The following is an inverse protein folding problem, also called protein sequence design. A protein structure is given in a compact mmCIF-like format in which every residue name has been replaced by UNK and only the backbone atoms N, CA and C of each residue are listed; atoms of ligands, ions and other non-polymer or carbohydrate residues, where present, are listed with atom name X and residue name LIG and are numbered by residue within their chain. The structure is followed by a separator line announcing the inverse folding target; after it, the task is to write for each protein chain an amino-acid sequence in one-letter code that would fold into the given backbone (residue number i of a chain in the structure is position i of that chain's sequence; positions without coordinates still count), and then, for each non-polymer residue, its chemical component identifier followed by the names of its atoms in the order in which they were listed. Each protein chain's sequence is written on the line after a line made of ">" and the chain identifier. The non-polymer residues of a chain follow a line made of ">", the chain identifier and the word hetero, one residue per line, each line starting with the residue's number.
data_IF_212084365459
#
_entry.id   IF_212084365459
#
_cell.length_a   1.000
_cell.length_b   1.000
_cell.length_c   1.000
_cell.angle_alpha   90.00
_cell.angle_beta   90.00
_cell.angle_gamma   90.00
#
_symmetry.space_group_name_H-M   'P 1'
#
loop_
_entity.id
_entity.type
_entity.pdbx_description
1 polymer ?
#
# COMPACT_ATOMS: atom_id res chain seq x y z
N UNK A 1 -15.15 -3.79 11.69
CA UNK A 1 -14.62 -2.67 10.30
C UNK A 1 -13.25 -3.54 10.41
N UNK A 2 -12.99 -4.30 10.41
CA UNK A 2 -11.48 -5.57 10.37
C UNK A 2 -11.16 -5.22 9.29
N UNK A 3 -10.16 -3.80 9.37
CA UNK A 3 -8.70 -3.86 8.13
C UNK A 3 -7.51 -4.92 8.28
N UNK A 4 -7.91 -5.78 7.77
CA UNK A 4 -6.53 -6.59 7.33
C UNK A 4 -4.89 -6.56 7.63
N UNK A 5 -4.82 -6.08 8.29
CA UNK A 5 -3.32 -6.19 8.38
C UNK A 5 -2.42 -7.26 7.87
N UNK A 6 -2.25 -6.98 6.58
CA UNK A 6 -1.15 -7.53 5.78
C UNK A 6 0.00 -7.63 5.90
N UNK A 7 0.35 -8.33 6.94
CA UNK A 7 1.62 -8.36 7.49
C UNK A 7 2.16 -9.81 6.97
N UNK A 8 1.87 -9.74 5.67
CA UNK A 8 2.44 -11.03 4.52
C UNK A 8 3.77 -10.60 4.36
N UNK A 9 4.75 -11.39 5.10
CA UNK A 9 5.83 -11.79 4.80
C UNK A 9 6.40 -10.38 4.57
N UNK A 10 6.67 -9.35 4.79
CA UNK A 10 7.47 -8.19 4.45
C UNK A 10 8.93 -9.05 4.56
N UNK A 11 9.36 -9.62 5.25
CA UNK A 11 10.77 -10.00 6.50
C UNK A 11 11.68 -10.58 5.41
N UNK A 12 11.17 -11.06 3.83
CA UNK A 12 11.97 -11.81 3.27
C UNK A 12 13.09 -10.59 1.74
N UNK A 13 11.96 -9.56 1.84
CA UNK A 13 13.03 -8.07 1.23
C UNK A 13 13.17 -7.08 1.85
N UNK A 14 14.51 -6.88 1.81
CA UNK A 14 15.08 -6.15 2.29
C UNK A 14 14.84 -4.11 2.45
N UNK A 15 13.66 -4.32 0.92
CA UNK A 15 13.08 -3.16 1.02
C UNK A 15 11.84 -2.81 1.54
N UNK A 16 11.05 -3.94 1.75
CA UNK A 16 9.55 -4.30 2.25
C UNK A 16 9.78 -3.43 3.99
N UNK A 17 10.90 -3.48 4.45
CA UNK A 17 10.68 -2.60 5.63
C UNK A 17 10.67 -1.24 5.84
N UNK A 18 10.05 -0.60 4.65
CA UNK A 18 9.94 1.03 4.73
C UNK A 18 8.04 1.04 4.92
N UNK A 19 7.23 -0.39 4.13
CA UNK A 19 6.09 0.42 4.56
C UNK A 19 5.14 -0.32 4.10
N UNK A 20 3.69 -0.31 4.75
CA UNK A 20 2.93 -2.02 4.44
C UNK A 20 1.63 -1.49 3.58
N UNK A 21 1.26 -2.20 2.81
CA UNK A 21 -0.10 -1.74 1.91
C UNK A 21 -1.06 -2.17 2.67
N UNK A 22 -2.14 -1.64 3.08
CA UNK A 22 -3.62 -1.94 3.97
C UNK A 22 -4.32 -2.11 2.24
N UNK A 23 -5.29 -2.89 2.37
CA UNK A 23 -6.26 -2.95 1.22
C UNK A 23 -7.43 -3.12 2.48
N UNK A 24 -8.75 -2.88 2.08
CA UNK A 24 -9.29 -2.90 3.02
C UNK A 24 -10.75 -4.25 1.62
N UNK A 25 -10.14 -5.67 1.78
CA UNK A 25 -11.91 -6.65 1.47
C UNK A 25 -10.92 -7.99 1.99
N UNK A 26 -12.04 -8.64 2.62
CA UNK A 26 -12.50 -9.30 2.76
C UNK A 26 -10.90 -11.04 3.34
N UNK A 27 -11.14 -11.72 4.32
CA UNK A 27 -10.20 -12.73 4.71
C UNK A 27 -9.41 -13.36 3.37
N UNK A 28 -8.37 -12.81 3.12
CA UNK A 28 -7.34 -13.37 2.55
C UNK A 28 -6.47 -14.90 2.81
N UNK A 29 -7.03 -15.56 1.95
CA UNK A 29 -6.39 -17.13 1.95
C UNK A 29 -5.00 -16.76 1.70
N UNK A 30 -3.78 -17.49 2.09
CA UNK A 30 -2.40 -17.28 2.06
C UNK A 30 -2.44 -17.12 0.50
N UNK A 31 -2.25 -15.95 -0.13
CA UNK A 31 -1.66 -15.63 -1.82
C UNK A 31 -0.78 -15.54 -1.60
N UNK A 32 0.11 -16.33 -2.35
CA UNK A 32 1.46 -15.29 -2.87
C UNK A 32 1.66 -14.01 -3.05
N UNK A 33 2.62 -13.30 -3.03
CA UNK A 33 2.31 -11.78 -2.35
C UNK A 33 2.72 -11.36 -3.92
N UNK A 34 3.30 -11.63 -5.14
CA UNK A 34 2.88 -11.64 -6.47
C UNK A 34 1.69 -11.33 -7.09
N UNK A 35 1.26 -12.25 -7.06
CA UNK A 35 -0.45 -12.14 -7.61
C UNK A 35 -0.95 -11.29 -6.81
N UNK A 36 -1.39 -11.17 -5.60
CA UNK A 36 -1.67 -10.43 -4.92
C UNK A 36 -1.57 -8.85 -5.00
N UNK A 37 -0.65 -8.37 -5.36
CA UNK A 37 -0.13 -6.63 -6.06
C UNK A 37 -0.48 -6.47 -7.23
N UNK A 38 -0.58 -7.40 -8.06
CA UNK A 38 -1.24 -7.71 -9.29
C UNK A 38 -2.10 -7.12 -9.55
N UNK A 39 -3.51 -8.32 -8.02
CA UNK A 39 -5.00 -7.79 -8.40
C UNK A 39 -4.87 -6.57 -7.22
N UNK A 40 -4.05 -6.28 -6.38
CA UNK A 40 -4.91 -4.50 -5.94
C UNK A 40 -4.66 -3.54 -7.18
N UNK A 41 -3.90 -3.64 -8.24
CA UNK A 41 -3.85 -2.68 -9.37
C UNK A 41 -5.24 -2.31 -9.64
N UNK A 42 -5.42 -1.20 -9.90
CA UNK A 42 -6.21 -0.29 -10.21
C UNK A 42 -7.66 -0.18 -8.97
N UNK A 43 -7.08 -0.25 -8.18
CA UNK A 43 -8.05 -0.46 -6.94
C UNK A 43 -7.23 0.52 -5.73
N UNK A 44 -8.67 0.91 -5.08
CA UNK A 44 -7.88 2.12 -3.95
C UNK A 44 -7.09 1.31 -2.72
N UNK A 45 -6.17 1.91 -2.76
CA UNK A 45 -4.99 1.03 -1.34
C UNK A 45 -4.56 2.38 -0.54
N UNK A 46 -4.16 2.28 0.63
CA UNK A 46 -3.56 2.32 2.10
C UNK A 46 -2.59 2.23 2.31
N UNK A 47 -1.42 3.31 1.86
CA UNK A 47 -0.13 2.29 2.25
C UNK A 47 0.34 3.51 3.54
N UNK A 48 1.13 2.66 4.26
CA UNK A 48 1.38 3.50 5.67
C UNK A 48 2.96 3.13 5.61
N UNK A 49 3.94 4.03 5.76
CA UNK A 49 5.25 3.91 5.50
C UNK A 49 5.55 3.80 7.43
N UNK A 50 6.65 3.25 7.39
CA UNK A 50 7.43 3.35 8.89
C UNK A 50 7.58 4.57 10.21
N UNK A 51 7.52 5.29 8.96
CA UNK A 51 7.41 6.84 9.97
C UNK A 51 6.28 7.40 10.40
N UNK A 52 5.22 6.87 10.22
CA UNK A 52 3.67 6.96 10.52
C UNK A 52 3.04 8.08 9.26
N UNK A 53 3.53 8.52 8.46
CA UNK A 53 3.01 8.64 7.15
C UNK A 53 2.47 7.82 5.83
N UNK A 54 0.83 8.55 5.94
CA UNK A 54 -0.03 7.79 5.26
C UNK A 54 -0.28 8.39 3.89
N UNK A 55 -0.47 7.36 2.81
CA UNK A 55 -1.03 7.51 1.52
C UNK A 55 -2.34 6.51 1.35
N UNK A 56 -3.19 7.71 0.85
CA UNK A 56 -4.40 6.89 0.21
C UNK A 56 -4.48 7.24 -1.07
N UNK A 57 -4.27 5.98 -1.82
CA UNK A 57 -5.08 6.44 -3.37
C UNK A 57 -5.31 5.24 -4.38
N UNK A 58 -5.39 5.34 -5.73
CA UNK A 58 -5.77 4.45 -6.69
C UNK A 58 -3.76 3.52 -7.02
N UNK A 59 -4.14 2.33 -6.66
CA UNK A 59 -2.39 1.52 -7.43
C UNK A 59 -2.44 1.71 -8.28
N UNK A 60 -2.01 2.30 -9.16
CA UNK A 60 -1.57 2.41 -11.19
C UNK A 60 -0.58 0.90 -10.94
N UNK A 61 0.30 0.76 -10.48
CA UNK A 61 1.41 0.19 -11.29
C UNK A 61 2.12 -0.55 -9.78
N UNK A 62 2.57 -1.85 -10.10
CA UNK A 62 3.98 -1.92 -9.00
C UNK A 62 4.56 -3.01 -9.43
N UNK A 63 5.87 -3.39 -9.13
CA UNK A 63 7.22 -4.33 -10.13
C UNK A 63 7.26 -4.98 -8.18
N UNK A 64 8.44 -6.14 -9.26
CA UNK A 64 9.27 -7.02 -7.94
C UNK A 64 9.77 -6.82 -6.84
N UNK A 65 9.91 -5.55 -6.89
CA UNK A 65 10.95 -4.68 -5.63
C UNK A 65 9.72 -3.85 -4.70
N UNK A 66 8.15 -4.49 -5.12
CA UNK A 66 7.17 -3.41 -4.83
C UNK A 66 6.99 -2.13 -4.27
N UNK A 67 7.77 -1.28 -5.33
CA UNK A 67 8.08 -0.07 -6.00
C UNK A 67 6.21 0.21 -6.46
N UNK A 68 5.32 1.26 -5.57
CA UNK A 68 3.98 1.68 -6.03
C UNK A 68 3.99 2.99 -6.77
N UNK A 69 3.40 2.96 -7.82
CA UNK A 69 2.34 4.11 -8.64
C UNK A 69 1.32 4.44 -7.97
N UNK A 70 1.10 5.48 -7.39
CA UNK A 70 -0.39 5.84 -7.03
C UNK A 70 -0.98 7.37 -7.74
N UNK A 71 -2.20 6.93 -8.31
CA UNK A 71 -2.98 8.23 -8.63
C UNK A 71 -4.08 8.53 -7.88
N UNK A 72 -4.20 10.01 -7.46
CA UNK A 72 -5.06 10.31 -7.39
C UNK A 72 -4.91 10.56 -5.42
N UNK A 73 -3.68 10.18 -4.93
CA UNK A 73 -3.19 10.00 -3.48
C UNK A 73 -3.53 11.23 -2.85
N UNK A 74 -4.12 10.68 -1.74
CA UNK A 74 -3.97 12.29 -0.48
C UNK A 74 -3.02 11.58 0.67
N UNK A 75 -2.26 12.51 0.99
CA UNK A 75 -1.75 12.35 2.06
C UNK A 75 -1.94 12.51 3.73
N UNK A 76 -1.67 11.50 4.35
CA UNK A 76 -2.42 11.63 5.83
C UNK A 76 -1.23 11.67 6.65
N UNK A 77 -1.06 12.57 8.17
CA UNK A 77 0.12 12.19 8.61
C UNK A 77 -0.82 12.26 9.85
N UNK A 78 -0.75 11.62 10.99
CA UNK A 78 -1.34 11.36 12.22
C UNK A 78 -2.49 11.55 12.17
N UNK A 79 -3.12 10.83 10.76
CA UNK A 79 -4.62 10.63 10.90
C UNK A 79 -5.36 12.10 10.05
N UNK A 80 -4.54 13.09 10.43
CA UNK A 80 -5.15 14.09 9.52
C UNK A 80 -4.43 14.21 8.05
N UNK A 81 -5.47 14.57 6.80
CA UNK A 81 -5.27 15.25 5.95
C UNK A 81 -4.14 16.09 5.37
N UNK A 82 -3.11 15.78 5.14
CA UNK A 82 -2.05 17.56 4.29
C UNK A 82 -2.51 17.63 2.95
N UNK A 83 -3.49 17.26 2.12
CA UNK A 83 -4.14 17.45 1.12
C UNK A 83 -3.73 16.45 0.08
N UNK A 84 -4.05 16.57 -0.97
CA UNK A 84 -4.03 15.69 -2.18
C UNK A 84 -2.67 16.01 -2.79
N UNK A 85 -2.09 14.85 -3.23
CA UNK A 85 -0.91 15.22 -3.78
C UNK A 85 -1.07 14.60 -5.69
N UNK A 86 -2.37 13.89 -6.13
CA UNK A 86 -2.15 13.62 -6.93
C UNK A 86 -1.15 12.15 -7.15
N UNK A 87 -0.55 12.46 -8.60
CA UNK A 87 0.41 11.32 -8.52
C UNK A 87 1.54 11.18 -7.71
N UNK A 88 1.84 9.83 -6.57
CA UNK A 88 2.74 9.45 -6.18
C UNK A 88 3.53 8.48 -6.65
N UNK A 89 4.79 8.23 -6.34
CA UNK A 89 5.84 7.15 -6.41
C UNK A 89 6.47 6.80 -5.21
N UNK A 90 5.96 5.62 -4.73
CA UNK A 90 6.71 5.15 -3.73
C UNK A 90 7.93 4.04 -3.82
N UNK A 91 8.71 4.30 -3.11
CA UNK A 91 9.75 3.09 -3.23
C UNK A 91 10.61 2.50 -2.10
#
# INVERSE_FOLDING_TARGET
>A
MSAVHIRFLLSLLPFADFYYVLYQYKQVNPVNPKPFMQELTGKPVYVRLKWGLEYKGFLVSTDGYMNLQLANTEEFQDGKSNGALGEVFIR
#
